data_IF_179283339419
#
_entry.id   IF_179283339419
#
_cell.length_a   1.000
_cell.length_b   1.000
_cell.length_c   1.000
_cell.angle_alpha   90.00
_cell.angle_beta   90.00
_cell.angle_gamma   90.00
#
_symmetry.space_group_name_H-M   'P 1'
#
loop_
_entity.id
_entity.type
_entity.pdbx_description
1 polymer ?
#
# COMPACT_ATOMS: atom_id res chain seq x y z
N UNK A 1 -7.33 7.92 -20.98
CA UNK A 1 -6.80 6.69 -19.66
C UNK A 1 -5.43 7.26 -18.95
N UNK A 2 -4.31 8.45 -19.48
CA UNK A 2 -2.97 8.81 -18.81
C UNK A 2 -3.44 9.64 -17.47
N UNK A 3 -4.55 9.80 -17.41
CA UNK A 3 -4.67 11.48 -15.90
C UNK A 3 -5.33 10.28 -15.08
N UNK A 4 -5.72 9.22 -15.14
CA UNK A 4 -6.39 8.29 -14.33
C UNK A 4 -4.85 7.89 -13.50
N UNK A 5 -4.62 7.02 -14.33
CA UNK A 5 -2.90 6.25 -13.57
C UNK A 5 -2.22 7.39 -13.00
N UNK A 6 -2.08 8.49 -13.08
CA UNK A 6 -1.09 10.02 -13.11
C UNK A 6 -1.27 10.78 -11.09
N UNK A 7 -2.53 10.04 -11.28
CA UNK A 7 -3.65 10.67 -9.83
C UNK A 7 -3.49 9.24 -9.03
N UNK A 8 -3.60 7.67 -9.53
CA UNK A 8 -3.67 6.79 -8.68
C UNK A 8 -2.15 6.67 -8.24
N UNK A 9 -1.08 6.98 -8.83
CA UNK A 9 0.02 6.70 -8.52
C UNK A 9 0.84 7.68 -7.30
N UNK A 10 0.16 9.07 -7.31
CA UNK A 10 0.12 10.10 -6.57
C UNK A 10 -0.22 9.68 -4.98
N UNK A 11 -1.41 9.69 -5.56
CA UNK A 11 -2.15 8.87 -3.42
C UNK A 11 -1.49 7.69 -3.10
N UNK A 12 -1.38 6.73 -3.69
CA UNK A 12 -0.07 5.47 -3.06
C UNK A 12 0.85 5.92 -2.69
N UNK A 13 2.48 7.28 -3.37
CA UNK A 13 3.05 7.61 -2.66
C UNK A 13 3.22 8.39 -1.44
N UNK A 14 2.08 8.97 -1.35
CA UNK A 14 1.23 9.78 -0.57
C UNK A 14 1.03 8.49 0.97
N UNK A 15 0.23 7.47 0.77
CA UNK A 15 0.35 6.84 1.71
C UNK A 15 1.32 6.02 2.85
N UNK A 16 2.00 5.52 1.22
CA UNK A 16 2.88 4.93 1.69
C UNK A 16 4.06 5.89 2.64
N UNK A 17 4.13 7.48 2.53
CA UNK A 17 4.80 8.14 3.48
C UNK A 17 3.95 8.21 5.17
N UNK A 18 3.00 8.45 4.67
CA UNK A 18 2.41 8.50 6.19
C UNK A 18 2.48 7.48 7.13
N UNK A 19 2.46 5.81 6.60
CA UNK A 19 2.88 4.82 6.87
C UNK A 19 4.31 4.84 7.30
N UNK A 20 5.30 5.12 6.97
CA UNK A 20 6.85 4.75 6.79
C UNK A 20 7.09 6.14 8.23
N UNK A 21 6.61 7.19 8.61
CA UNK A 21 6.53 8.19 9.81
C UNK A 21 5.61 7.08 10.75
N UNK A 22 4.61 6.87 10.64
CA UNK A 22 4.50 6.24 12.18
C UNK A 22 4.60 5.08 11.84
N UNK A 23 5.47 4.28 11.48
CA UNK A 23 6.11 3.24 11.52
C UNK A 23 7.39 3.55 12.56
N UNK A 24 8.37 4.69 12.18
CA UNK A 24 9.56 4.91 13.00
C UNK A 24 9.37 5.59 13.93
N UNK A 25 8.21 6.54 14.59
CA UNK A 25 8.30 6.75 16.17
C UNK A 25 7.46 5.88 16.67
N UNK A 26 6.97 4.64 15.90
CA UNK A 26 6.64 3.83 16.90
C UNK A 26 7.66 2.59 17.28
N UNK A 27 8.64 2.66 16.13
CA UNK A 27 10.01 1.69 16.62
C UNK A 27 10.96 2.77 17.59
N UNK A 28 10.87 4.23 17.28
CA UNK A 28 11.56 5.28 18.09
C UNK A 28 11.31 4.92 19.75
N UNK A 29 9.37 5.12 19.86
CA UNK A 29 9.16 5.01 21.12
C UNK A 29 9.80 3.57 21.84
N UNK A 30 9.52 2.77 21.29
CA UNK A 30 9.83 1.29 21.52
C UNK A 30 11.41 0.91 22.48
N UNK A 31 12.23 2.01 21.40
CA UNK A 31 13.40 1.94 21.75
C UNK A 31 13.97 2.87 22.98
N UNK A 32 13.46 3.90 23.17
CA UNK A 32 13.06 4.77 24.16
C UNK A 32 12.92 4.06 25.42
N UNK A 33 11.92 3.65 25.21
CA UNK A 33 11.36 2.59 26.40
C UNK A 33 12.12 1.62 27.04
N UNK A 34 13.19 0.50 25.86
CA UNK A 34 14.03 -0.41 26.10
C UNK A 34 15.33 0.68 26.97
N UNK A 35 15.40 1.51 26.31
CA UNK A 35 16.79 2.56 27.09
C UNK A 35 16.56 2.56 28.68
N UNK A 36 15.10 3.48 28.53
CA UNK A 36 15.06 3.97 29.91
C UNK A 36 14.70 2.74 31.20
N UNK A 37 14.39 1.55 30.55
CA UNK A 37 13.96 -0.06 31.13
C UNK A 37 15.89 -0.79 31.59
N UNK A 38 16.67 -0.30 30.47
CA UNK A 38 18.14 -0.52 31.31
C UNK A 38 18.20 0.41 31.85
N UNK A 39 18.42 2.17 31.90
CA UNK A 39 18.72 2.71 33.45
C UNK A 39 18.03 2.18 34.62
N UNK A 40 16.62 1.86 34.75
CA UNK A 40 16.06 2.10 35.48
C UNK A 40 16.67 0.63 36.43
N UNK A 41 17.30 -0.65 35.47
CA UNK A 41 17.75 -1.95 36.21
C UNK A 41 18.67 -1.31 37.28
N UNK A 42 19.70 -0.70 36.30
CA UNK A 42 21.17 0.20 36.97
C UNK A 42 21.10 0.24 38.30
N UNK A 43 19.97 2.00 37.90
CA UNK A 43 19.71 2.36 39.56
C UNK A 43 18.75 1.19 40.59
N UNK A 44 18.16 0.52 40.16
CA UNK A 44 17.78 -0.54 41.33
C UNK A 44 18.95 -1.24 41.74
N UNK A 45 19.91 -1.49 40.90
CA UNK A 45 20.81 -2.27 41.46
C UNK A 45 21.69 -1.67 42.62
N UNK A 46 21.89 -0.45 42.05
CA UNK A 46 22.58 0.93 43.27
C UNK A 46 21.94 0.92 44.25
N UNK A 47 20.70 0.56 44.25
CA UNK A 47 19.53 0.92 45.91
C UNK A 47 19.69 -0.67 46.77
N UNK A 48 20.11 -1.92 45.92
CA UNK A 48 19.83 -2.98 47.14
C UNK A 48 21.27 -2.96 47.69
N UNK A 49 22.41 -2.00 47.72
CA UNK A 49 23.15 -1.87 48.95
C UNK A 49 22.68 -1.44 49.96
N UNK A 50 21.81 -0.55 50.22
CA UNK A 50 21.47 0.30 51.23
C UNK A 50 20.16 0.88 51.22
N UNK A 51 19.13 0.56 51.77
CA UNK A 51 17.58 0.90 52.08
C UNK A 51 16.66 1.39 50.55
N UNK A 52 15.66 0.41 51.66
CA UNK A 52 14.29 0.51 50.95
C UNK A 52 14.34 0.08 49.37
N UNK A 53 14.03 -1.31 49.05
CA UNK A 53 12.86 -1.39 48.21
C UNK A 53 11.58 -1.12 48.03
N UNK A 54 10.98 -0.15 47.21
CA UNK A 54 9.90 0.62 46.86
C UNK A 54 9.24 -1.04 46.11
N UNK A 55 8.79 -2.03 46.95
CA UNK A 55 8.01 -3.35 46.65
C UNK A 55 6.64 -3.11 45.81
N UNK A 56 6.86 -4.25 45.17
CA UNK A 56 5.91 -4.66 44.07
C UNK A 56 5.14 -3.52 42.66
N UNK A 57 4.68 -2.44 43.58
CA UNK A 57 4.07 -1.08 42.99
C UNK A 57 4.58 -0.76 41.85
N UNK A 58 6.15 -0.33 41.58
CA UNK A 58 6.98 -0.06 40.82
C UNK A 58 6.64 -0.99 39.23
N UNK A 59 6.68 -2.37 39.89
CA UNK A 59 7.12 -3.04 38.80
C UNK A 59 5.80 -3.36 37.77
N UNK A 60 4.48 -3.40 38.65
CA UNK A 60 2.98 -3.99 38.25
C UNK A 60 3.13 -2.83 36.67
N UNK A 61 3.27 -1.28 37.28
CA UNK A 61 3.06 -0.28 36.51
C UNK A 61 3.75 -0.32 35.52
N UNK A 62 5.04 -0.83 35.31
CA UNK A 62 6.30 -0.76 34.37
C UNK A 62 5.18 -2.03 33.42
N UNK A 63 5.12 -2.82 33.32
CA UNK A 63 4.25 -4.08 32.87
C UNK A 63 2.63 -3.35 32.26
N UNK A 64 2.43 -2.93 33.19
CA UNK A 64 0.58 -2.36 32.54
C UNK A 64 1.25 -1.31 31.76
N UNK A 65 2.33 -0.26 31.63
CA UNK A 65 2.57 0.15 30.46
C UNK A 65 2.97 -0.23 29.19
N UNK A 66 4.11 -1.37 29.11
CA UNK A 66 4.08 -2.08 28.12
C UNK A 66 3.36 -2.89 27.69
N UNK A 67 2.33 -3.65 27.92
CA UNK A 67 1.31 -4.01 27.76
C UNK A 67 0.28 -3.13 27.06
N UNK A 68 0.03 -2.07 27.96
CA UNK A 68 -0.96 -0.99 27.41
C UNK A 68 -0.51 -0.71 25.37
N UNK A 69 0.97 -0.49 25.90
CA UNK A 69 1.86 0.22 24.46
C UNK A 69 1.77 -0.74 23.55
N UNK A 70 1.91 -2.17 23.50
CA UNK A 70 1.44 -3.18 22.71
C UNK A 70 0.47 -3.43 22.08
N UNK A 71 -0.70 -3.35 23.05
CA UNK A 71 -2.01 -3.17 22.53
C UNK A 71 -2.53 -2.20 21.60
N UNK A 72 -2.21 -1.00 22.16
CA UNK A 72 -2.21 0.13 21.26
C UNK A 72 -1.55 -0.05 20.07
N UNK A 73 0.01 -0.83 19.15
CA UNK A 73 0.03 -0.97 18.83
C UNK A 73 -0.43 -2.04 17.87
N UNK A 74 -0.74 -3.04 18.41
CA UNK A 74 -1.48 -3.74 17.82
C UNK A 74 -2.84 -3.53 16.88
N UNK A 75 -3.00 -2.66 17.67
CA UNK A 75 -4.58 -2.08 17.09
C UNK A 75 -4.38 -1.05 16.17
N UNK A 76 -3.22 -0.58 16.22
CA UNK A 76 -3.21 0.18 15.21
C UNK A 76 -3.20 -0.18 13.75
N UNK A 77 -1.87 -1.09 13.68
CA UNK A 77 -1.63 -1.79 12.62
C UNK A 77 -2.77 -3.04 12.30
N UNK A 78 -3.69 -3.22 12.87
CA UNK A 78 -5.19 -3.87 12.73
C UNK A 78 -5.89 -3.32 11.80
N UNK A 79 -6.15 -1.77 12.45
CA UNK A 79 -7.09 -0.46 11.73
C UNK A 79 -5.77 -0.34 10.33
N UNK A 80 -4.94 -0.73 10.04
CA UNK A 80 -4.39 0.15 8.89
C UNK A 80 -4.61 -0.51 7.60
N UNK A 81 -4.53 -2.26 8.38
CA UNK A 81 -4.64 -3.67 7.20
C UNK A 81 -6.23 -3.37 6.84
N UNK A 82 -6.79 -3.15 8.13
CA UNK A 82 -8.70 -2.97 7.28
C UNK A 82 -8.79 -1.85 6.85
N UNK A 83 -8.59 -0.80 6.86
CA UNK A 83 -8.67 0.60 5.91
C UNK A 83 -7.73 0.20 4.33
N UNK A 84 -6.91 -0.46 4.33
CA UNK A 84 -6.01 -0.99 3.19
C UNK A 84 -7.04 -2.13 2.21
N UNK A 85 -7.87 -2.88 3.24
CA UNK A 85 -8.75 -3.56 2.38
C UNK A 85 -10.19 -3.03 2.37
N UNK A 86 -10.56 -2.01 2.86
CA UNK A 86 -11.72 -1.02 1.99
C UNK A 86 -10.96 -0.79 0.84
N UNK A 87 -9.95 0.26 1.03
CA UNK A 87 -9.34 1.09 0.25
C UNK A 87 -9.17 -0.36 -1.04
N UNK A 88 -8.80 -1.13 -1.02
CA UNK A 88 -8.94 -2.34 -2.03
C UNK A 88 -10.02 -2.56 -2.50
N UNK A 89 -10.89 -2.59 -1.64
CA UNK A 89 -12.73 -2.99 -2.56
C UNK A 89 -13.09 -1.95 -3.38
N UNK A 90 -12.94 -0.75 -2.69
CA UNK A 90 -13.58 0.25 -3.53
C UNK A 90 -12.82 0.55 -4.84
N UNK A 91 -11.13 0.29 -5.12
CA UNK A 91 -10.50 0.27 -6.38
C UNK A 91 -11.18 -0.53 -7.13
N UNK A 92 -11.91 -1.90 -7.05
CA UNK A 92 -12.38 -2.66 -8.01
C UNK A 92 -13.63 -2.25 -7.86
N UNK A 93 -14.25 -1.83 -7.64
CA UNK A 93 -15.42 -1.08 -8.06
C UNK A 93 -15.43 -0.26 -9.37
N UNK A 94 -14.60 0.41 -9.23
CA UNK A 94 -13.96 1.45 -10.29
C UNK A 94 -12.94 1.13 -11.52
N UNK A 95 -12.80 0.01 -11.70
CA UNK A 95 -12.28 -0.62 -12.96
C UNK A 95 -13.09 -0.92 -14.45
N UNK A 96 -13.49 -0.39 -15.13
CA UNK A 96 -14.53 -0.14 -16.34
C UNK A 96 -14.57 -1.94 -16.47
N UNK A 97 -15.77 -1.92 -16.28
CA UNK A 97 -15.92 -3.75 -16.62
C UNK A 97 -15.69 -3.92 -17.65
N UNK A 98 -15.54 -3.11 -19.05
CA UNK A 98 -15.14 -3.84 -20.43
C UNK A 98 -13.84 -2.87 -20.65
N UNK A 99 -12.54 -4.00 -20.97
CA UNK A 99 -11.50 -3.13 -21.56
C UNK A 99 -11.88 -2.06 -22.38
N UNK A 100 -10.87 -1.11 -22.62
CA UNK A 100 -10.89 0.09 -23.93
C UNK A 100 -11.11 -0.93 -25.24
N UNK A 101 -11.73 -0.57 -25.91
CA UNK A 101 -12.29 -1.10 -28.00
C UNK A 101 -10.75 -0.77 -27.71
N UNK A 102 -9.45 -2.15 -28.20
CA UNK A 102 -8.73 -1.95 -29.14
C UNK A 102 -9.04 -2.48 -30.15
N UNK A 103 -7.99 -1.55 -30.96
CA UNK A 103 -8.00 -1.97 -32.75
C UNK A 103 -6.68 -1.94 -33.25
N UNK A 104 -7.11 -3.49 -34.24
CA UNK A 104 -5.39 -3.86 -34.98
C UNK A 104 -5.19 -3.22 -36.27
N UNK A 105 -4.68 -2.79 -36.89
CA UNK A 105 -4.69 -2.63 -38.66
C UNK A 105 -3.71 -3.93 -39.37
N UNK A 106 -4.59 -4.31 -40.31
CA UNK A 106 -4.17 -5.77 -40.57
C UNK A 106 -2.87 -5.11 -41.56
N UNK A 107 -2.60 -4.43 -42.29
CA UNK A 107 -1.06 -3.85 -42.40
C UNK A 107 -0.32 -3.45 -41.86
N UNK A 108 -0.31 -2.98 -41.24
CA UNK A 108 0.65 -2.43 -40.17
C UNK A 108 1.26 -3.44 -38.83
N UNK A 109 0.04 -4.27 -38.45
CA UNK A 109 0.14 -4.79 -37.30
C UNK A 109 0.25 -4.59 -35.87
N UNK A 110 -0.20 -2.40 -36.35
CA UNK A 110 -0.29 -1.90 -34.89
C UNK A 110 -1.02 -1.79 -34.54
N UNK A 111 -1.23 -1.69 -32.67
CA UNK A 111 -2.87 -1.88 -32.07
C UNK A 111 -2.94 -0.26 -31.39
N UNK A 112 -3.98 0.39 -31.92
CA UNK A 112 -4.44 1.82 -31.57
C UNK A 112 -5.75 1.77 -30.54
N UNK A 113 -5.92 2.57 -29.60
CA UNK A 113 -6.98 3.30 -28.29
C UNK A 113 -8.06 3.32 -29.41
N UNK A 114 -8.97 2.24 -29.19
CA UNK A 114 -10.47 2.91 -30.10
C UNK A 114 -11.19 3.38 -29.88
N UNK A 115 -10.35 4.49 -28.59
CA UNK A 115 -11.15 5.61 -28.26
C UNK A 115 -10.94 7.38 -29.43
N UNK A 116 -9.50 6.94 -29.77
CA UNK A 116 -8.41 7.82 -30.38
C UNK A 116 -9.04 7.49 -32.12
N UNK A 117 -9.42 6.77 -32.82
CA UNK A 117 -9.95 6.68 -33.94
C UNK A 117 -10.97 6.95 -34.44
N UNK A 118 -10.96 8.49 -34.67
CA UNK A 118 -12.24 9.06 -35.06
C UNK A 118 -13.04 8.53 -36.88
N UNK A 119 -12.23 7.34 -37.13
CA UNK A 119 -12.59 7.13 -38.61
C UNK A 119 -11.51 5.77 -38.82
N UNK A 120 -11.97 4.71 -38.29
CA UNK A 120 -12.04 3.21 -39.32
C UNK A 120 -10.44 3.03 -40.18
N UNK A 121 -9.77 3.71 -40.12
CA UNK A 121 -7.99 4.05 -40.72
C UNK A 121 -7.24 4.45 -39.60
N UNK A 122 -5.97 3.15 -40.09
CA UNK A 122 -5.16 3.45 -39.66
C UNK A 122 -4.48 4.78 -39.86
N UNK A 123 -3.46 5.48 -38.68
CA UNK A 123 -2.79 7.34 -39.23
C UNK A 123 -1.78 7.05 -39.68
N UNK A 124 -1.02 5.13 -40.09
CA UNK A 124 0.43 5.28 -40.43
C UNK A 124 0.18 4.76 -41.67
N UNK A 125 -0.88 3.79 -42.04
CA UNK A 125 -0.82 3.66 -43.48
C UNK A 125 -2.22 3.87 -43.92
N UNK A 126 -3.26 4.40 -43.86
CA UNK A 126 -4.23 4.36 -44.14
C UNK A 126 -5.51 3.00 -44.45
N UNK A 127 -4.63 1.88 -43.78
CA UNK A 127 -5.50 0.54 -43.79
C UNK A 127 -6.92 0.49 -42.81
N UNK A 128 -8.02 -0.04 -43.27
CA UNK A 128 -9.06 -0.33 -42.43
C UNK A 128 -8.50 -1.11 -40.82
N UNK A 129 -9.36 -0.45 -39.90
CA UNK A 129 -8.61 -0.83 -38.42
C UNK A 129 -9.83 -1.89 -38.25
N UNK A 130 -9.39 -2.99 -37.42
CA UNK A 130 -10.56 -3.28 -36.87
C UNK A 130 -10.34 -4.22 -35.22
N UNK A 131 -11.42 -4.88 -34.97
CA UNK A 131 -11.44 -4.84 -33.72
C UNK A 131 -10.52 -6.42 -33.52
N UNK A 132 -9.42 -6.32 -32.22
CA UNK A 132 -8.74 -7.50 -31.99
C UNK A 132 -9.21 -8.74 -31.98
N UNK A 133 -9.79 -8.80 -31.10
CA UNK A 133 -11.18 -9.95 -31.00
C UNK A 133 -10.97 -10.73 -32.43
N UNK A 134 -11.44 -9.89 -33.47
CA UNK A 134 -12.38 -10.46 -34.51
C UNK A 134 -10.51 -10.66 -35.64
N UNK A 135 -9.94 -9.99 -35.37
CA UNK A 135 -8.38 -10.44 -36.25
C UNK A 135 -7.38 -11.67 -35.70
N UNK A 136 -7.73 -12.08 -34.50
CA UNK A 136 -7.61 -13.26 -33.83
C UNK A 136 -8.46 -14.47 -34.33
N UNK A 137 -9.73 -14.51 -34.58
CA UNK A 137 -10.71 -15.50 -35.17
C UNK A 137 -10.09 -15.58 -36.39
N UNK A 138 -9.86 -14.88 -36.86
CA UNK A 138 -9.40 -15.10 -38.49
C UNK A 138 -8.17 -15.61 -38.72
N UNK A 139 -6.93 -15.30 -38.00
CA UNK A 139 -5.85 -15.84 -37.46
C UNK A 139 -5.78 -16.45 -36.18
N UNK A 140 -5.92 -17.75 -36.43
CA UNK A 140 -5.22 -18.92 -35.09
C UNK A 140 -4.50 -19.01 -34.63
N UNK A 141 -3.12 -19.46 -36.03
CA UNK A 141 -1.73 -19.40 -36.24
C UNK A 141 -0.86 -17.89 -35.33
N UNK A 142 -1.59 -17.35 -34.95
CA UNK A 142 -1.08 -16.04 -34.61
C UNK A 142 -1.69 -16.29 -33.17
N UNK A 143 -2.21 -17.00 -32.18
CA UNK A 143 -2.54 -17.17 -30.75
C UNK A 143 -1.24 -17.89 -29.62
#
# INVERSE_FOLDING_TARGET
>A
MHLLLKRYFLSKKGALKTLAVGYSVSIAGFLIGMILRDEQRKLGYVISRGVKVYGNDASLTVIAVIGLSSALFLYTLYATVVALFFLRKGDFARLPKDPPAVVICEKCRNVFPGKETNGEMCPTCGGALEDVKGFYERHPELK
#
